data_IF_976638207880
#
_entry.id   IF_976638207880
#
_cell.length_a   1.000
_cell.length_b   1.000
_cell.length_c   1.000
_cell.angle_alpha   90.00
_cell.angle_beta   90.00
_cell.angle_gamma   90.00
#
_symmetry.space_group_name_H-M   'P 1'
#
loop_
_entity.id
_entity.type
_entity.pdbx_description
1 polymer ?
#
# COMPACT_ATOMS: atom_id res chain seq x y z
N UNK A 1 3.37 -36.82 -15.05
CA UNK A 1 2.35 -36.16 -16.04
C UNK A 1 2.41 -35.00 -16.64
N UNK A 2 2.40 -34.56 -18.00
CA UNK A 2 2.49 -33.65 -18.51
C UNK A 2 1.55 -33.43 -18.76
N UNK A 3 1.38 -31.63 -17.77
CA UNK A 3 0.02 -30.97 -17.57
C UNK A 3 -0.49 -29.96 -18.58
N UNK A 4 0.32 -29.78 -19.63
CA UNK A 4 0.31 -28.82 -20.79
C UNK A 4 0.18 -27.50 -20.75
N UNK A 5 1.03 -27.04 -19.52
CA UNK A 5 1.38 -25.84 -19.12
C UNK A 5 1.91 -25.15 -19.84
N UNK A 6 1.88 -23.74 -20.40
CA UNK A 6 2.01 -23.24 -21.82
C UNK A 6 3.00 -21.80 -21.17
N UNK A 7 2.38 -21.19 -19.84
CA UNK A 7 3.64 -20.48 -19.14
C UNK A 7 3.21 -20.62 -17.80
N UNK A 8 4.44 -20.30 -16.99
CA UNK A 8 3.89 -20.05 -15.39
C UNK A 8 4.36 -18.90 -14.46
N UNK A 9 3.34 -18.58 -14.07
CA UNK A 9 3.67 -17.47 -12.92
C UNK A 9 3.74 -17.32 -11.46
N UNK A 10 4.96 -17.21 -10.70
CA UNK A 10 5.06 -17.19 -9.92
C UNK A 10 4.87 -16.21 -8.72
N UNK A 11 3.89 -16.15 -7.74
CA UNK A 11 3.27 -15.10 -7.40
C UNK A 11 4.08 -14.53 -5.90
N UNK A 12 5.27 -15.55 -5.44
CA UNK A 12 5.53 -15.42 -4.48
C UNK A 12 7.22 -16.13 -4.40
N UNK A 13 7.52 -15.06 -4.67
CA UNK A 13 9.03 -14.72 -5.22
C UNK A 13 9.78 -16.12 -5.45
N UNK A 14 8.79 -17.32 -6.51
CA UNK A 14 9.76 -18.75 -6.15
C UNK A 14 9.27 -19.52 -7.62
N UNK A 15 10.61 -19.80 -8.22
CA UNK A 15 9.99 -20.55 -9.38
C UNK A 15 10.34 -21.98 -8.95
N UNK A 16 9.64 -23.13 -9.28
CA UNK A 16 9.71 -24.47 -9.21
C UNK A 16 11.00 -24.39 -10.03
N UNK A 17 11.74 -25.67 -9.63
CA UNK A 17 12.93 -26.46 -10.72
C UNK A 17 12.24 -27.18 -11.48
N UNK A 18 11.22 -27.55 -11.81
CA UNK A 18 10.71 -28.35 -12.29
C UNK A 18 10.26 -27.21 -14.04
N UNK A 19 10.37 -26.17 -13.54
CA UNK A 19 9.62 -25.29 -14.75
C UNK A 19 10.76 -25.02 -15.66
N UNK A 20 12.09 -24.71 -14.80
CA UNK A 20 13.57 -24.18 -15.71
C UNK A 20 13.66 -25.67 -16.21
N UNK A 21 13.52 -26.83 -15.28
CA UNK A 21 14.28 -28.01 -16.37
C UNK A 21 13.48 -28.29 -17.66
N UNK A 22 11.40 -27.71 -17.66
CA UNK A 22 11.07 -28.41 -18.78
C UNK A 22 11.36 -26.63 -19.95
N UNK A 23 12.06 -25.81 -19.56
CA UNK A 23 11.72 -24.86 -20.10
C UNK A 23 10.74 -23.84 -20.68
N UNK A 24 9.91 -23.93 -19.57
CA UNK A 24 8.56 -23.25 -19.62
C UNK A 24 8.61 -21.94 -19.46
N UNK A 25 8.04 -21.14 -20.24
CA UNK A 25 7.79 -19.69 -20.55
C UNK A 25 7.64 -19.03 -18.91
N UNK A 26 8.37 -18.62 -18.39
CA UNK A 26 7.90 -17.62 -17.11
C UNK A 26 7.76 -16.31 -16.30
N UNK A 27 6.84 -16.30 -15.61
CA UNK A 27 7.00 -14.85 -15.12
C UNK A 27 6.97 -15.01 -13.77
N UNK A 28 7.69 -13.98 -12.85
CA UNK A 28 7.99 -13.51 -11.85
C UNK A 28 7.24 -12.51 -10.97
N UNK A 29 6.68 -12.28 -10.19
CA UNK A 29 5.95 -10.99 -9.51
C UNK A 29 6.91 -11.20 -8.33
N UNK A 30 7.60 -9.82 -7.98
CA UNK A 30 7.89 -9.57 -6.74
C UNK A 30 7.21 -8.40 -6.05
N UNK A 31 6.35 -8.79 -5.43
CA UNK A 31 5.47 -7.63 -4.47
C UNK A 31 6.11 -6.35 -3.80
N UNK A 32 7.71 -6.95 -3.16
CA UNK A 32 8.43 -5.90 -2.36
C UNK A 32 9.53 -6.65 -2.34
N UNK A 33 10.48 -5.66 -1.72
CA UNK A 33 12.51 -6.19 -2.19
C UNK A 33 12.66 -5.80 -0.28
N UNK A 34 11.63 -6.04 1.06
CA UNK A 34 12.22 -5.79 2.48
C UNK A 34 13.11 -6.79 3.07
N UNK A 35 13.24 -7.82 2.46
CA UNK A 35 14.79 -8.98 2.36
C UNK A 35 15.95 -7.61 1.95
N UNK A 36 16.06 -7.08 1.24
CA UNK A 36 17.05 -6.57 0.79
C UNK A 36 17.56 -4.98 1.36
N UNK A 37 15.93 -4.35 1.91
CA UNK A 37 15.74 -3.27 2.41
C UNK A 37 16.35 -3.60 3.91
N UNK A 38 15.72 -4.60 4.99
CA UNK A 38 15.21 -4.70 5.80
C UNK A 38 16.32 -6.06 6.26
N UNK A 39 17.77 -6.75 6.31
CA UNK A 39 18.27 -7.63 5.99
C UNK A 39 18.51 -8.44 7.31
N UNK A 40 18.50 -7.51 8.49
CA UNK A 40 18.14 -7.50 10.01
C UNK A 40 17.21 -8.16 10.52
N UNK A 41 15.72 -8.14 9.79
CA UNK A 41 14.43 -8.70 9.86
C UNK A 41 14.66 -10.07 9.72
N UNK A 42 15.37 -10.82 8.80
CA UNK A 42 16.01 -12.40 8.20
C UNK A 42 17.21 -13.37 9.02
N UNK A 43 17.08 -14.31 9.14
CA UNK A 43 17.47 -14.53 9.50
C UNK A 43 18.68 -15.40 8.48
N UNK A 44 19.88 -15.52 8.70
CA UNK A 44 21.27 -15.88 7.67
C UNK A 44 20.57 -17.30 6.68
N UNK A 45 19.81 -17.84 6.91
CA UNK A 45 19.56 -18.74 5.95
C UNK A 45 18.31 -18.26 5.15
N UNK A 46 17.89 -17.43 5.11
CA UNK A 46 16.87 -16.83 4.66
C UNK A 46 17.50 -15.49 3.46
N UNK A 47 18.59 -15.09 4.06
CA UNK A 47 19.07 -13.87 3.32
C UNK A 47 20.25 -14.83 2.27
N UNK A 48 20.86 -16.28 3.01
CA UNK A 48 21.22 -17.10 1.81
C UNK A 48 20.06 -17.56 0.57
N UNK A 49 19.41 -17.86 0.92
CA UNK A 49 18.34 -18.46 -0.08
C UNK A 49 17.87 -17.15 -0.82
N UNK A 50 17.74 -15.96 -0.93
CA UNK A 50 17.40 -14.84 -1.39
C UNK A 50 18.73 -14.35 -2.54
N UNK A 51 19.81 -14.04 -1.81
CA UNK A 51 21.02 -14.01 -2.49
C UNK A 51 21.48 -15.08 -3.61
N UNK A 52 21.24 -16.51 -3.35
CA UNK A 52 21.39 -17.82 -4.09
C UNK A 52 20.01 -18.13 -5.06
N UNK A 53 19.05 -18.77 -4.70
CA UNK A 53 18.28 -19.18 -5.16
C UNK A 53 17.62 -18.51 -5.94
N UNK A 54 16.55 -17.44 -4.92
CA UNK A 54 15.63 -16.11 -5.95
C UNK A 54 16.39 -15.10 -6.76
N UNK A 55 17.61 -14.64 -6.47
CA UNK A 55 18.29 -14.07 -7.38
C UNK A 55 18.30 -15.06 -8.77
N UNK A 56 18.89 -16.15 -8.67
CA UNK A 56 19.08 -17.02 -9.59
C UNK A 56 17.56 -17.10 -10.24
N UNK A 57 16.21 -17.58 -9.98
CA UNK A 57 15.27 -17.55 -10.56
C UNK A 57 14.80 -16.42 -10.82
N UNK A 58 15.22 -15.10 -10.88
CA UNK A 58 14.70 -13.84 -11.11
C UNK A 58 15.55 -13.59 -12.27
N UNK A 59 16.97 -14.14 -12.41
CA UNK A 59 17.28 -14.16 -13.63
C UNK A 59 17.29 -15.39 -14.97
N UNK A 60 16.26 -16.32 -14.27
CA UNK A 60 15.60 -17.15 -15.54
C UNK A 60 14.70 -16.87 -16.19
N UNK A 61 13.47 -16.00 -15.28
CA UNK A 61 12.73 -15.72 -15.52
C UNK A 61 12.63 -14.89 -16.69
N UNK A 62 11.48 -15.22 -17.61
CA UNK A 62 11.17 -14.34 -18.92
C UNK A 62 10.75 -12.82 -19.24
N UNK A 63 9.61 -12.97 -17.74
CA UNK A 63 9.53 -11.35 -17.32
C UNK A 63 9.85 -11.67 -15.87
N UNK A 64 10.11 -10.44 -15.57
CA UNK A 64 9.71 -9.95 -13.87
C UNK A 64 8.76 -8.60 -13.76
N UNK A 65 8.02 -8.85 -12.97
CA UNK A 65 6.85 -8.16 -12.23
C UNK A 65 7.34 -7.29 -11.13
N UNK A 66 7.35 -6.19 -11.16
CA UNK A 66 7.44 -5.26 -10.12
C UNK A 66 6.29 -4.65 -9.96
N UNK A 67 6.10 -3.67 -8.65
CA UNK A 67 5.07 -2.62 -8.02
C UNK A 67 5.93 -1.49 -8.29
N UNK A 68 6.70 -0.68 -8.47
CA UNK A 68 7.63 0.59 -8.74
C UNK A 68 8.68 0.53 -9.54
N UNK A 69 8.73 2.36 -10.10
CA UNK A 69 9.72 1.89 -10.59
C UNK A 69 11.38 2.01 -10.08
N UNK A 70 10.84 2.73 -8.45
CA UNK A 70 12.60 2.23 -7.67
C UNK A 70 12.57 0.49 -6.93
N UNK A 71 11.45 -0.02 -7.06
CA UNK A 71 11.77 -1.41 -7.53
C UNK A 71 12.28 -2.31 -7.92
N UNK A 72 12.03 -1.46 -9.47
CA UNK A 72 12.68 -1.78 -10.67
C UNK A 72 14.18 -1.49 -10.21
N UNK A 73 14.41 -0.64 -10.00
CA UNK A 73 15.97 0.01 -10.60
C UNK A 73 16.83 -0.82 -9.34
N UNK A 74 16.08 -1.02 -7.83
CA UNK A 74 17.06 -1.87 -6.97
C UNK A 74 16.99 -3.09 -7.03
N UNK A 75 16.13 -3.89 -7.97
CA UNK A 75 16.30 -5.09 -8.75
C UNK A 75 17.40 -5.16 -9.72
N UNK A 76 17.63 -4.26 -10.70
CA UNK A 76 18.53 -4.34 -11.39
C UNK A 76 19.52 -3.92 -10.72
N UNK A 77 19.83 -2.91 -9.76
CA UNK A 77 21.09 -2.14 -9.12
C UNK A 77 21.64 -3.76 -8.30
N UNK A 78 20.70 -3.96 -7.47
CA UNK A 78 21.42 -4.84 -6.38
C UNK A 78 21.74 -6.54 -6.85
N UNK A 79 20.40 -6.68 -7.67
CA UNK A 79 20.43 -8.21 -7.74
C UNK A 79 20.82 -8.58 -9.63
N UNK A 80 21.11 -7.47 -10.16
CA UNK A 80 22.04 -7.47 -11.71
C UNK A 80 20.72 -8.37 -11.99
N UNK A 81 19.63 -7.98 -12.18
CA UNK A 81 18.37 -8.42 -13.25
C UNK A 81 18.45 -7.40 -14.26
N UNK A 82 18.78 -7.64 -15.75
CA UNK A 82 18.40 -7.19 -17.04
C UNK A 82 16.92 -6.37 -16.72
N UNK A 83 17.05 -5.02 -16.84
CA UNK A 83 15.86 -4.03 -16.87
C UNK A 83 14.81 -4.14 -17.89
N UNK A 84 15.37 -4.52 -19.15
CA UNK A 84 14.56 -5.12 -20.51
C UNK A 84 13.37 -6.12 -19.68
N UNK A 85 13.85 -6.76 -18.79
CA UNK A 85 13.01 -8.35 -18.41
C UNK A 85 12.04 -7.58 -17.28
N UNK A 86 11.99 -6.40 -16.65
CA UNK A 86 11.38 -5.82 -15.51
C UNK A 86 10.65 -4.89 -15.81
N UNK A 87 9.30 -5.42 -15.91
CA UNK A 87 7.93 -4.99 -15.99
C UNK A 87 7.32 -4.42 -14.78
N UNK A 88 7.11 -2.63 -14.80
CA UNK A 88 6.87 -2.10 -13.76
C UNK A 88 5.14 -2.16 -13.94
N UNK A 89 4.27 -2.65 -12.87
CA UNK A 89 2.88 -3.24 -12.62
C UNK A 89 2.29 -2.67 -11.36
N UNK A 90 1.39 -2.05 -11.42
CA UNK A 90 0.44 -1.47 -10.05
C UNK A 90 -0.49 -1.44 -10.10
N UNK A 91 -1.29 -1.86 -9.30
CA UNK A 91 -1.04 -2.97 -8.52
C UNK A 91 -1.17 -4.39 -9.20
N UNK A 92 -0.42 -5.54 -9.09
CA UNK A 92 -1.34 -6.79 -9.37
C UNK A 92 -2.65 -7.18 -7.95
N UNK A 93 -3.78 -6.81 -9.20
CA UNK A 93 -5.04 -7.16 -8.64
C UNK A 93 -5.24 -7.30 -7.00
N UNK A 94 -5.77 -6.66 -5.86
CA UNK A 94 -5.96 -6.14 -4.69
C UNK A 94 -7.77 -6.18 -5.22
N UNK A 95 -8.33 -7.70 -4.87
CA UNK A 95 -9.84 -8.01 -5.31
C UNK A 95 -10.68 -6.54 -4.85
N UNK A 96 -11.39 -6.63 -5.82
CA UNK A 96 -12.31 -5.11 -5.39
C UNK A 96 -13.15 -5.58 -4.53
N UNK A 97 -13.60 -4.48 -3.14
CA UNK A 97 -14.46 -4.82 -2.40
C UNK A 97 -15.58 -5.28 -3.31
N UNK A 98 -16.29 -6.34 -3.11
CA UNK A 98 -17.39 -6.88 -3.89
C UNK A 98 -18.70 -5.92 -3.89
N UNK A 99 -18.83 -4.63 -4.51
CA UNK A 99 -19.60 -3.62 -4.46
C UNK A 99 -19.07 -2.79 -3.29
N UNK A 100 -20.44 -1.76 -3.30
CA UNK A 100 -20.18 -0.39 -1.94
C UNK A 100 -21.38 -1.01 -0.80
N UNK A 101 -20.32 -0.89 0.13
CA UNK A 101 -21.33 -1.64 1.16
C UNK A 101 -22.65 -0.39 1.39
N UNK A 102 -23.19 -1.60 1.90
CA UNK A 102 -25.05 -1.08 2.03
C UNK A 102 -24.47 -0.08 3.29
N UNK A 103 -25.74 0.89 3.71
CA UNK A 103 -26.52 1.66 4.51
C UNK A 103 -26.02 0.49 5.76
N UNK A 104 -26.88 -0.42 6.05
CA UNK A 104 -26.63 -0.93 7.42
C UNK A 104 -25.43 -2.00 7.27
N UNK A 105 -24.42 -2.31 6.40
CA UNK A 105 -23.16 -2.50 6.37
C UNK A 105 -22.20 -1.56 6.97
N UNK A 106 -22.45 -0.20 6.65
CA UNK A 106 -21.91 1.35 7.40
C UNK A 106 -21.95 1.20 8.68
N UNK A 107 -23.41 1.31 9.25
CA UNK A 107 -23.60 1.16 10.66
C UNK A 107 -23.23 0.34 11.31
N UNK A 108 -23.11 -1.17 10.12
CA UNK A 108 -22.33 -2.01 11.76
C UNK A 108 -21.24 -1.85 11.69
N UNK A 109 -20.23 -1.83 11.06
CA UNK A 109 -19.34 -1.50 11.01
C UNK A 109 -18.50 -0.36 12.02
N UNK A 110 -19.14 0.38 11.74
CA UNK A 110 -19.21 1.98 12.34
C UNK A 110 -20.11 1.44 14.19
N UNK A 111 -20.40 1.13 14.11
CA UNK A 111 -20.91 0.29 15.76
C UNK A 111 -19.65 -0.59 15.92
N UNK A 112 -19.40 -1.37 15.40
CA UNK A 112 -18.51 -2.85 15.77
C UNK A 112 -17.26 -2.28 16.47
N UNK A 113 -16.85 -1.06 15.60
CA UNK A 113 -15.47 -0.17 16.23
C UNK A 113 -15.55 0.90 16.70
N UNK A 114 -16.73 1.45 16.88
CA UNK A 114 -16.92 2.32 17.73
C UNK A 114 -16.08 3.56 16.81
N UNK A 115 -16.45 4.18 15.66
CA UNK A 115 -15.92 4.85 14.69
C UNK A 115 -16.40 5.79 15.24
N UNK A 116 -15.08 7.05 14.81
CA UNK A 116 -15.61 8.29 15.49
C UNK A 116 -16.82 8.96 13.92
N UNK A 117 -17.18 10.03 14.12
CA UNK A 117 -18.34 10.74 13.18
C UNK A 117 -16.93 10.98 12.03
N UNK A 118 -16.23 11.72 12.24
CA UNK A 118 -15.41 12.01 10.82
C UNK A 118 -13.66 11.74 11.48
N UNK A 119 -13.40 11.00 10.54
CA UNK A 119 -11.94 10.26 11.16
C UNK A 119 -10.87 10.37 9.87
N UNK A 120 -9.48 10.65 10.40
CA UNK A 120 -8.47 10.13 9.31
C UNK A 120 -8.34 8.84 9.47
N UNK A 121 -8.48 8.05 8.34
CA UNK A 121 -7.85 6.61 8.29
C UNK A 121 -6.56 6.46 8.08
N UNK A 122 -6.09 5.41 8.87
CA UNK A 122 -4.89 4.93 8.58
C UNK A 122 -4.65 3.48 8.41
N UNK A 123 -3.99 3.17 7.76
CA UNK A 123 -3.71 1.13 7.43
C UNK A 123 -2.16 0.82 7.73
N UNK A 124 -1.75 -0.06 8.15
CA UNK A 124 -0.58 -0.74 8.04
C UNK A 124 -0.32 -1.69 9.41
N UNK A 125 1.35 -1.80 9.24
CA UNK A 125 1.11 -2.13 10.41
C UNK A 125 2.19 -1.15 11.35
N UNK A 126 1.49 -1.37 12.73
CA UNK A 126 2.15 -0.44 13.83
C UNK A 126 3.60 0.35 13.96
N UNK A 127 4.08 0.78 12.78
CA UNK A 127 5.31 0.68 12.99
C UNK A 127 6.40 1.85 12.67
N UNK A 128 7.69 2.13 13.40
CA UNK A 128 7.96 3.78 13.14
C UNK A 128 8.28 4.33 11.29
N UNK A 129 8.29 3.33 10.71
CA UNK A 129 8.33 3.87 9.23
C UNK A 129 7.25 4.25 8.69
N UNK A 130 6.31 4.31 9.61
CA UNK A 130 4.58 4.44 8.78
C UNK A 130 4.22 6.13 9.04
N UNK A 131 5.23 6.83 9.57
CA UNK A 131 4.98 8.52 10.51
C UNK A 131 3.78 8.19 11.45
N UNK A 132 3.13 7.53 11.59
CA UNK A 132 2.00 7.66 12.50
C UNK A 132 1.98 8.85 13.77
N UNK A 133 3.58 9.42 13.98
CA UNK A 133 3.28 10.22 15.02
C UNK A 133 3.04 11.72 13.88
N UNK A 134 3.26 12.05 12.84
CA UNK A 134 3.12 13.13 12.09
C UNK A 134 1.90 13.29 11.82
N UNK A 135 0.93 12.42 11.87
CA UNK A 135 -0.63 12.33 11.99
C UNK A 135 -0.77 12.88 12.97
N UNK A 136 -0.56 12.42 14.23
CA UNK A 136 -0.63 12.92 15.51
C UNK A 136 -0.34 14.30 16.49
N UNK A 137 1.24 14.50 15.47
CA UNK A 137 1.55 15.83 15.58
C UNK A 137 0.55 16.96 14.96
N UNK A 138 0.64 16.83 14.04
CA UNK A 138 -0.68 17.66 13.07
C UNK A 138 -1.92 17.67 13.81
N UNK A 139 -2.39 16.14 13.95
CA UNK A 139 -4.24 16.96 14.72
C UNK A 139 -3.59 17.31 16.16
N UNK A 140 -2.95 17.08 16.79
CA UNK A 140 -2.84 18.00 17.95
C UNK A 140 -2.60 19.28 18.08
N UNK A 141 -2.09 20.00 16.92
CA UNK A 141 -2.29 21.44 15.97
C UNK A 141 -3.63 21.72 15.81
N UNK A 142 -4.36 21.12 15.17
CA UNK A 142 -5.35 21.25 14.31
C UNK A 142 -6.81 21.43 15.30
N UNK A 143 -7.58 22.67 14.76
CA UNK A 143 -9.11 23.06 14.76
C UNK A 143 -9.97 21.88 14.92
N UNK A 144 -9.57 20.72 13.64
CA UNK A 144 -10.68 20.43 13.41
C UNK A 144 -11.52 19.34 14.67
N UNK A 145 -12.38 18.46 15.63
CA UNK A 145 -12.65 17.74 15.98
C UNK A 145 -12.50 16.28 15.59
N UNK A 146 -11.92 15.78 14.26
CA UNK A 146 -11.55 14.77 14.31
C UNK A 146 -10.93 13.63 14.34
N UNK A 147 -10.95 12.72 15.05
CA UNK A 147 -10.45 11.50 14.97
C UNK A 147 -9.32 10.91 14.19
N UNK A 148 -8.28 10.00 14.69
CA UNK A 148 -7.57 8.91 13.96
C UNK A 148 -7.47 7.40 14.11
N UNK A 149 -8.19 6.89 13.52
CA UNK A 149 -8.46 5.49 13.16
C UNK A 149 -7.04 5.03 12.88
N UNK A 150 -6.39 4.12 13.66
CA UNK A 150 -4.71 3.40 13.08
C UNK A 150 -5.65 1.95 12.82
N UNK A 151 -5.19 1.52 11.68
CA UNK A 151 -5.99 0.09 11.33
C UNK A 151 -4.51 -0.70 10.91
N UNK A 152 -4.44 -1.79 12.04
CA UNK A 152 -3.37 -2.80 11.64
C UNK A 152 -2.31 -3.45 12.65
N UNK A 153 -1.28 -4.12 12.40
CA UNK A 153 -1.23 -5.11 13.65
C UNK A 153 -0.42 -4.41 14.25
N UNK A 154 -0.82 -4.75 15.72
CA UNK A 154 0.25 -4.35 16.64
C UNK A 154 1.61 -5.11 16.91
N UNK A 155 2.53 -3.90 17.35
CA UNK A 155 3.73 -3.65 17.62
C UNK A 155 4.12 -3.18 19.11
N UNK A 156 4.83 -3.07 19.17
CA UNK A 156 6.00 -2.92 20.64
C UNK A 156 5.39 -0.95 20.28
N UNK A 157 5.60 -0.85 18.48
CA UNK A 157 5.41 0.72 18.63
C UNK A 157 3.94 1.35 18.88
N UNK A 158 3.14 0.57 19.01
CA UNK A 158 1.55 0.86 19.48
C UNK A 158 1.92 1.65 21.01
N UNK A 159 2.30 0.72 21.67
CA UNK A 159 2.33 1.19 22.69
C UNK A 159 3.30 2.89 22.99
N UNK A 160 4.23 2.73 22.80
CA UNK A 160 5.09 4.04 22.47
C UNK A 160 3.94 5.41 21.81
N UNK A 161 3.03 4.84 20.49
CA UNK A 161 1.99 5.89 19.91
C UNK A 161 0.97 6.10 21.13
N UNK A 162 0.55 5.39 21.71
CA UNK A 162 -0.60 5.88 22.69
C UNK A 162 -0.09 6.62 23.87
N UNK A 163 1.27 6.36 24.32
CA UNK A 163 2.11 7.16 25.15
C UNK A 163 2.63 8.76 24.35
N UNK A 164 2.74 9.03 22.88
CA UNK A 164 2.93 10.11 22.09
C UNK A 164 1.73 10.55 22.43
N UNK A 165 0.45 10.21 22.06
CA UNK A 165 -1.43 10.82 22.01
C UNK A 165 -1.47 11.21 23.45
N UNK A 166 -1.15 10.64 24.62
CA UNK A 166 -1.50 10.99 25.69
C UNK A 166 -0.43 12.47 25.87
N UNK A 167 0.41 12.17 25.75
CA UNK A 167 1.54 13.22 25.81
C UNK A 167 1.11 14.77 25.17
N UNK A 168 0.34 14.65 23.91
CA UNK A 168 -0.15 15.51 22.95
C UNK A 168 -1.67 16.12 23.61
N UNK A 169 -2.18 15.05 24.53
CA UNK A 169 -3.39 15.58 25.02
C UNK A 169 -4.21 14.91 23.95
N UNK A 170 -4.08 13.84 22.85
CA UNK A 170 -4.95 13.40 22.09
C UNK A 170 -5.95 12.15 21.74
N UNK A 171 -5.25 11.62 22.96
CA UNK A 171 -5.50 10.17 23.17
C UNK A 171 -6.84 9.62 22.98
N UNK A 172 -7.94 10.59 23.35
CA UNK A 172 -9.26 10.57 23.23
C UNK A 172 -9.92 10.62 21.75
N UNK A 173 -9.08 11.10 20.78
CA UNK A 173 -9.30 11.27 19.82
C UNK A 173 -8.40 10.29 18.63
N UNK A 174 -7.87 9.02 19.64
CA UNK A 174 -6.78 8.12 18.54
C UNK A 174 -7.55 7.14 18.89
N UNK A 175 -7.74 6.37 18.18
CA UNK A 175 -8.07 4.55 18.03
C UNK A 175 -7.27 3.58 17.19
N UNK A 176 -7.45 2.19 17.84
CA UNK A 176 -6.55 1.38 16.80
C UNK A 176 -7.11 0.38 17.06
N UNK A 177 -7.83 0.00 15.90
CA UNK A 177 -8.12 -1.33 15.34
C UNK A 177 -6.96 -2.93 14.87
N UNK A 178 -7.01 -3.43 15.76
CA UNK A 178 -5.83 -4.07 15.34
C UNK A 178 -6.20 -5.38 14.54
N UNK A 179 -8.17 -5.66 14.93
CA UNK A 179 -8.21 -7.32 14.39
C UNK A 179 -9.40 -6.44 13.17
N UNK A 180 -8.96 -6.04 12.55
CA UNK A 180 -9.98 -6.02 11.36
C UNK A 180 -10.54 -7.34 10.86
N UNK A 181 -11.67 -7.59 10.87
CA UNK A 181 -12.92 -8.47 9.80
C UNK A 181 -12.15 -7.90 8.22
N UNK A 182 -11.37 -9.01 7.36
CA UNK A 182 -10.89 -8.30 5.98
C UNK A 182 -12.57 -7.82 5.17
N UNK A 183 -13.61 -8.39 5.20
CA UNK A 183 -14.71 -7.97 4.96
C UNK A 183 -15.46 -6.27 5.30
N UNK A 184 -14.99 -6.07 6.05
CA UNK A 184 -15.31 -4.71 6.62
C UNK A 184 -14.80 -4.10 6.28
N UNK A 185 -13.58 -4.17 5.67
CA UNK A 185 -12.41 -3.04 4.98
C UNK A 185 -13.17 -1.41 4.10
N UNK A 186 -13.70 -2.31 3.09
CA UNK A 186 -14.36 -1.29 2.31
C UNK A 186 -15.67 -0.40 3.20
N UNK A 187 -16.23 -0.87 3.94
CA UNK A 187 -17.10 0.27 5.42
C UNK A 187 -16.18 1.23 5.51
N UNK A 188 -15.24 0.50 6.06
CA UNK A 188 -13.79 1.31 7.06
C UNK A 188 -13.64 2.95 5.92
N UNK A 189 -13.21 2.42 4.67
CA UNK A 189 -12.86 3.18 3.62
C UNK A 189 -13.91 3.84 3.53
N UNK A 190 -14.94 3.88 3.08
CA UNK A 190 -16.00 4.81 2.92
C UNK A 190 -16.34 5.28 3.99
N UNK A 191 -16.39 4.82 5.61
CA UNK A 191 -16.84 6.08 6.72
C UNK A 191 -15.19 7.09 6.95
N UNK A 192 -14.85 6.56 6.68
CA UNK A 192 -13.55 7.45 6.47
C UNK A 192 -13.33 8.65 5.78
N UNK A 193 -13.01 10.18 6.46
CA UNK A 193 -13.00 11.27 5.62
C UNK A 193 -11.73 11.57 5.15
N UNK A 194 -10.61 10.93 5.38
CA UNK A 194 -9.76 11.62 4.65
C UNK A 194 -8.67 10.16 4.79
N UNK A 195 -7.39 9.85 3.76
CA UNK A 195 -6.64 8.68 4.20
C UNK A 195 -5.61 9.47 4.48
N UNK A 196 -4.87 9.01 5.25
CA UNK A 196 -3.28 9.80 5.61
C UNK A 196 -2.04 8.50 5.66
N UNK A 197 -1.45 8.50 4.48
CA UNK A 197 -0.16 7.28 4.15
C UNK A 197 1.40 7.68 4.39
N UNK A 198 1.86 7.79 4.88
CA UNK A 198 2.86 8.80 5.38
C UNK A 198 4.04 7.58 5.64
N UNK A 199 4.39 6.99 4.84
CA UNK A 199 5.69 6.07 4.91
C UNK A 199 7.12 6.75 4.62
N UNK A 200 8.03 6.49 5.12
CA UNK A 200 9.49 6.83 4.83
C UNK A 200 9.45 6.71 3.47
N UNK A 201 10.03 7.47 2.51
CA UNK A 201 10.45 6.90 1.23
C UNK A 201 11.45 5.60 1.07
N UNK A 202 12.28 5.20 1.89
CA UNK A 202 12.84 4.33 1.90
C UNK A 202 12.11 3.30 1.99
N UNK A 203 11.17 3.30 2.61
CA UNK A 203 10.46 2.05 3.72
C UNK A 203 9.55 1.16 3.44
N UNK A 204 8.82 1.80 2.05
CA UNK A 204 7.66 1.18 1.25
C UNK A 204 7.70 1.10 -0.47
N UNK A 205 7.75 -0.41 -0.66
CA UNK A 205 7.37 -0.33 -1.71
C UNK A 205 5.62 -0.80 -2.10
N UNK A 206 5.37 -1.25 -1.19
CA UNK A 206 3.76 -1.18 -1.06
C UNK A 206 2.64 -0.24 -1.52
N UNK A 207 1.82 -0.53 -2.43
CA UNK A 207 1.21 0.62 -2.97
C UNK A 207 -0.53 0.29 -2.72
N UNK A 208 -0.67 -1.08 -2.12
CA UNK A 208 -1.86 -1.26 -2.02
C UNK A 208 -2.80 -0.56 -1.28
N UNK A 209 -2.34 -0.18 -0.11
CA UNK A 209 -3.31 0.78 0.79
C UNK A 209 -3.48 1.75 -0.05
N UNK A 210 -2.70 2.98 -1.14
CA UNK A 210 -3.09 4.10 -1.71
C UNK A 210 -4.14 3.43 -2.55
N UNK A 211 -4.00 2.47 -3.36
CA UNK A 211 -5.05 2.18 -4.32
C UNK A 211 -6.53 1.83 -3.86
N UNK A 212 -7.15 1.24 -2.43
CA UNK A 212 -7.83 1.06 -1.87
C UNK A 212 -8.03 2.09 -1.81
N UNK A 213 -7.71 2.76 -1.08
CA UNK A 213 -8.44 4.21 -0.89
C UNK A 213 -8.53 5.20 -2.26
N UNK A 214 -7.91 5.02 -3.47
CA UNK A 214 -8.10 5.31 -5.05
C UNK A 214 -9.52 4.55 -5.42
N UNK A 215 -9.86 3.63 -5.14
CA UNK A 215 -11.05 2.58 -5.35
C UNK A 215 -11.93 3.31 -4.88
N UNK A 216 -11.73 3.46 -3.43
CA UNK A 216 -12.95 4.24 -2.44
C UNK A 216 -13.51 5.46 -2.80
N UNK A 217 -12.72 6.01 -3.11
CA UNK A 217 -12.74 7.36 -3.36
C UNK A 217 -12.61 8.61 -2.53
N UNK A 218 -11.84 8.05 -1.46
CA UNK A 218 -11.24 8.42 0.09
C UNK A 218 -10.06 9.78 -0.50
N UNK A 219 -10.20 10.88 -0.32
CA UNK A 219 -9.66 11.82 -0.51
C UNK A 219 -8.12 11.44 0.53
N UNK A 220 -7.05 11.21 0.08
CA UNK A 220 -5.42 11.19 0.16
C UNK A 220 -4.52 12.33 0.55
N UNK A 221 -3.82 12.33 1.77
CA UNK A 221 -2.77 12.64 1.82
C UNK A 221 -1.17 11.69 2.33
N UNK A 222 -0.27 11.73 1.82
CA UNK A 222 0.87 10.91 1.18
C UNK A 222 1.60 11.69 1.32
N UNK A 223 2.88 10.78 1.97
CA UNK A 223 4.11 11.45 1.35
C UNK A 223 4.91 11.76 0.29
N UNK A 224 5.33 12.71 0.16
CA UNK A 224 5.65 12.85 -1.13
C UNK A 224 6.99 12.15 -1.57
N UNK A 225 6.52 10.92 -2.03
CA UNK A 225 7.68 9.41 -2.67
C UNK A 225 7.31 9.12 -3.91
N UNK A 226 7.94 8.98 -4.88
CA UNK A 226 7.97 8.23 -6.48
C UNK A 226 6.92 7.14 -6.18
N UNK A 227 7.24 6.11 -5.75
CA UNK A 227 6.10 5.26 -5.33
C UNK A 227 4.66 5.69 -5.17
N UNK A 228 4.46 6.48 -4.04
CA UNK A 228 3.16 6.66 -4.15
C UNK A 228 2.63 8.08 -5.14
N UNK A 229 3.50 8.83 -5.64
CA UNK A 229 3.40 9.71 -6.98
C UNK A 229 2.91 8.62 -8.26
N UNK A 230 3.68 7.42 -8.13
CA UNK A 230 3.60 6.53 -9.56
C UNK A 230 1.99 6.04 -9.09
N UNK A 231 1.51 5.60 -7.71
CA UNK A 231 0.11 5.22 -7.60
C UNK A 231 -1.14 6.37 -7.84
N UNK A 232 -1.02 7.37 -6.74
CA UNK A 232 -1.94 8.34 -6.92
C UNK A 232 -2.05 9.46 -8.09
N UNK A 233 -0.80 9.72 -8.80
CA UNK A 233 -0.83 10.61 -9.93
C UNK A 233 -0.99 12.20 -9.23
N UNK A 234 -2.39 12.73 -9.99
CA UNK A 234 -2.40 13.98 -9.00
C UNK A 234 -3.55 13.95 -8.22
N UNK A 235 -4.24 12.15 -7.67
CA UNK A 235 -5.25 12.05 -6.77
C UNK A 235 -4.71 12.42 -5.48
N UNK A 236 -3.92 13.44 -5.23
CA UNK A 236 -3.76 13.48 -3.83
C UNK A 236 -2.50 14.66 -3.39
N UNK A 237 -2.90 14.63 -1.86
CA UNK A 237 -1.84 16.06 -1.48
C UNK A 237 -0.72 15.11 -1.36
N UNK A 238 0.21 15.71 -1.41
CA UNK A 238 1.96 15.12 -1.00
C UNK A 238 2.49 15.87 0.16
N UNK A 239 2.98 15.59 1.03
CA UNK A 239 3.60 15.90 1.91
C UNK A 239 4.91 15.01 2.62
N UNK A 240 6.01 16.53 3.33
CA UNK A 240 7.20 15.76 3.54
C UNK A 240 6.41 15.52 5.24
N UNK A 241 6.80 13.98 5.65
CA UNK A 241 6.38 13.36 6.85
C UNK A 241 6.86 14.29 8.29
N UNK A 242 8.11 14.74 7.84
CA UNK A 242 8.76 15.47 9.18
C UNK A 242 8.66 16.97 8.85
N UNK A 243 7.82 17.54 7.52
CA UNK A 243 7.37 18.79 7.58
C UNK A 243 5.62 19.50 7.98
N UNK A 244 5.72 19.50 9.41
CA UNK A 244 4.67 19.45 10.59
C UNK A 244 3.17 20.45 9.87
N UNK A 245 4.19 21.57 9.35
CA UNK A 245 3.14 22.80 9.11
C UNK A 245 2.56 21.76 7.55
N UNK A 246 3.17 21.11 6.59
CA UNK A 246 2.60 21.00 5.65
C UNK A 246 1.74 19.73 5.83
N UNK A 247 2.10 18.55 7.08
CA UNK A 247 0.87 17.56 7.00
C UNK A 247 -0.50 18.31 7.41
N UNK A 248 -0.04 19.46 8.77
CA UNK A 248 -1.39 19.88 9.25
C UNK A 248 -2.39 20.31 8.20
N UNK A 249 -1.47 21.43 7.11
CA UNK A 249 -2.24 22.13 6.04
C UNK A 249 -2.91 21.39 5.01
N UNK A 250 -2.39 20.12 4.77
CA UNK A 250 -2.80 18.82 3.82
C UNK A 250 -4.23 18.53 4.74
N UNK A 251 -3.93 17.78 5.64
CA UNK A 251 -4.89 17.52 6.46
C UNK A 251 -6.15 18.32 6.58
N UNK A 252 -6.15 19.44 7.21
CA UNK A 252 -6.90 20.33 7.20
C UNK A 252 -8.04 20.71 5.98
N UNK A 253 -7.34 20.87 5.22
CA UNK A 253 -7.64 20.81 3.94
C UNK A 253 -8.94 19.96 3.04
N UNK A 254 -8.20 18.73 3.87
CA UNK A 254 -8.98 17.52 3.20
C UNK A 254 -10.19 17.42 4.11
N UNK A 255 -9.99 17.90 5.58
CA UNK A 255 -11.00 17.58 6.59
C UNK A 255 -12.34 18.74 6.06
N UNK A 256 -11.70 19.48 6.13
CA UNK A 256 -12.55 21.16 6.06
C UNK A 256 -13.05 21.55 4.56
N UNK A 257 -12.27 21.33 3.26
CA UNK A 257 -12.65 21.68 2.36
C UNK A 257 -13.47 20.91 1.55
N UNK A 258 -14.91 21.55 1.15
CA UNK A 258 -15.76 20.87 0.49
C UNK A 258 -15.17 20.53 -1.02
N UNK A 259 -14.77 21.58 -1.78
CA UNK A 259 -14.66 22.15 -2.45
C UNK A 259 -13.17 21.36 -3.31
N UNK A 260 -11.77 21.14 -2.05
CA UNK A 260 -11.04 20.42 -2.57
C UNK A 260 -11.14 18.95 -2.52
N UNK A 261 -11.68 18.52 -1.88
CA UNK A 261 -12.35 16.92 -1.31
C UNK A 261 -13.33 16.61 -2.94
N UNK A 262 -13.78 17.44 -3.43
CA UNK A 262 -14.66 17.00 -4.98
C UNK A 262 -13.99 16.84 -5.71
N UNK A 263 -12.85 18.12 -5.52
CA UNK A 263 -11.78 17.62 -6.96
C UNK A 263 -10.76 16.30 -6.88
N UNK A 264 -10.95 16.12 -5.84
CA UNK A 264 -9.63 14.64 -5.55
C UNK A 264 -10.66 13.62 -5.63
N UNK A 265 -11.76 13.54 -5.37
CA UNK A 265 -12.59 12.62 -5.52
C UNK A 265 -12.60 12.27 -6.93
N UNK A 266 -12.43 13.38 -7.55
CA UNK A 266 -13.07 13.18 -9.35
C UNK A 266 -11.37 12.43 -9.85
N UNK A 267 -10.81 13.30 -9.62
CA UNK A 267 -9.09 12.57 -10.28
C UNK A 267 -8.96 10.68 -9.15
N UNK A 268 -9.40 10.80 -7.91
CA UNK A 268 -9.46 9.60 -7.40
C UNK A 268 -9.94 8.69 -8.65
N UNK A 269 -11.17 9.01 -9.10
CA UNK A 269 -12.27 7.89 -9.95
C UNK A 269 -11.25 7.68 -11.29
N UNK A 270 -11.01 8.83 -11.60
CA UNK A 270 -10.22 8.72 -13.06
C UNK A 270 -8.62 7.77 -13.05
N UNK A 271 -7.84 7.74 -11.31
CA UNK A 271 -6.86 7.18 -11.78
C UNK A 271 -7.42 6.02 -11.49
N UNK A 272 -8.86 5.32 -10.68
CA UNK A 272 -8.53 3.96 -9.88
C UNK A 272 -8.75 3.56 -11.47
N UNK A 273 -9.44 3.78 -12.46
CA UNK A 273 -9.57 3.21 -13.52
C UNK A 273 -8.17 2.23 -14.33
N UNK A 274 -7.08 2.92 -13.91
CA UNK A 274 -6.09 1.93 -14.14
C UNK A 274 -5.60 0.96 -13.73
N UNK A 275 -7.11 0.71 -12.09
CA UNK A 275 -6.25 -0.31 -11.34
C UNK A 275 -7.59 -1.14 -11.41
N UNK A 276 -8.61 -0.98 -12.82
CA UNK A 276 -9.11 -2.38 -12.61
C UNK A 276 -8.94 -3.30 -13.01
N UNK A 277 -9.66 -4.45 -12.84
CA UNK A 277 -9.01 -5.75 -12.56
C UNK A 277 -9.29 -6.09 -14.21
N UNK A 278 -9.97 -5.60 -15.37
CA UNK A 278 -10.10 -5.51 -16.94
C UNK A 278 -8.26 -4.77 -16.66
N UNK A 279 -8.27 -3.72 -16.64
CA UNK A 279 -7.27 -3.31 -17.29
C UNK A 279 -5.92 -4.19 -16.80
N UNK A 280 -5.59 -4.29 -15.39
CA UNK A 280 -4.79 -5.32 -14.76
C UNK A 280 -5.00 -6.34 -15.55
N UNK A 281 -5.72 -7.17 -15.93
CA UNK A 281 -5.45 -8.54 -16.74
C UNK A 281 -5.35 -8.31 -18.27
N UNK A 282 -5.72 -7.53 -18.61
CA UNK A 282 -5.20 -7.26 -20.25
C UNK A 282 -3.47 -6.71 -19.71
N UNK A 283 -2.92 -5.73 -19.07
CA UNK A 283 -1.66 -5.69 -18.94
C UNK A 283 -0.91 -7.18 -18.81
N UNK A 284 -1.47 -7.75 -17.94
CA UNK A 284 -0.83 -9.42 -17.69
C UNK A 284 -0.71 -10.00 -18.46
N UNK A 285 -2.12 -10.19 -19.76
CA UNK A 285 -1.93 -10.91 -21.13
C UNK A 285 -0.79 -10.17 -21.72
N UNK A 286 -0.86 -8.94 -21.81
CA UNK A 286 0.41 -8.65 -23.14
C UNK A 286 1.68 -8.50 -22.55
N UNK A 287 2.09 -8.77 -21.10
CA UNK A 287 3.24 -9.43 -20.78
C UNK A 287 3.39 -10.95 -21.05
N UNK A 288 2.41 -11.85 -20.78
CA UNK A 288 2.03 -13.17 -21.13
C UNK A 288 2.66 -13.59 -22.75
N UNK A 289 1.96 -12.82 -23.36
CA UNK A 289 2.08 -12.88 -25.04
C UNK A 289 3.31 -11.93 -25.77
N UNK A 290 4.21 -11.79 -25.04
CA UNK A 290 5.59 -11.21 -25.04
C UNK A 290 6.79 -12.36 -24.70
N UNK A 291 6.28 -13.06 -24.44
CA UNK A 291 7.09 -14.22 -24.04
C UNK A 291 7.51 -15.59 -24.86
#
# INVERSE_FOLDING_TARGET
MNDGVDLYHGFRSSLPLSVHLRRVPSVMTVPNLNFLRYPHLYTFAERLFVLTLYRRALRRAGRVITVSTPAREELSERLNIDPSKIEVMVPLAVPAPRGNPSQAELEHVRRKYALPEHFILMIGTVEPRHNHQAVFAALADAASPAGVVVCGRRTAWSDYLLGYARARRIAARVDFIYELTPSDLPALFRLARVFAYLPDADAEASVVPVVEALRAGLPMVLSDTQVNREAAGEAAAYVRPEARGEVLAALENALEDVSWRRTMQERERRRAELFSEYAVAERLMQIYTSL
#
